data_IF_222678468149
#
_entry.id   IF_222678468149
#
_cell.length_a   1.000
_cell.length_b   1.000
_cell.length_c   1.000
_cell.angle_alpha   90.00
_cell.angle_beta   90.00
_cell.angle_gamma   90.00
#
_symmetry.space_group_name_H-M   'P 1'
#
loop_
_entity.id
_entity.type
_entity.pdbx_description
1 polymer ?
#
# COMPACT_ATOMS: atom_id res chain seq x y z
N UNK A 1 17.94 19.92 -25.67
CA UNK A 1 17.28 20.27 -24.43
C UNK A 1 15.78 19.67 -23.97
N UNK A 2 15.51 18.98 -24.90
CA UNK A 2 14.13 18.07 -24.95
C UNK A 2 14.67 17.05 -23.80
N UNK A 3 15.53 16.03 -24.73
CA UNK A 3 15.74 14.60 -24.10
C UNK A 3 16.24 15.12 -22.51
N UNK A 4 17.11 15.43 -22.11
CA UNK A 4 17.66 15.54 -20.56
C UNK A 4 16.04 16.06 -19.92
N UNK A 5 15.61 17.29 -20.00
CA UNK A 5 14.19 16.97 -19.48
C UNK A 5 13.60 15.78 -19.30
N UNK A 6 13.08 15.07 -20.51
CA UNK A 6 12.06 13.78 -20.37
C UNK A 6 12.97 12.59 -19.45
N UNK A 7 14.75 12.52 -19.25
CA UNK A 7 14.79 11.80 -18.57
C UNK A 7 15.04 11.95 -16.83
N UNK A 8 14.73 13.26 -16.54
CA UNK A 8 14.56 13.84 -15.24
C UNK A 8 13.30 13.49 -14.73
N UNK A 9 12.50 13.94 -15.79
CA UNK A 9 11.22 13.89 -15.57
C UNK A 9 10.54 12.02 -15.46
N UNK A 10 11.24 11.35 -16.17
CA UNK A 10 11.35 9.65 -16.51
C UNK A 10 11.23 9.07 -14.91
N UNK A 11 12.90 9.88 -14.17
CA UNK A 11 13.04 9.20 -13.41
C UNK A 11 12.54 10.04 -12.14
N UNK A 12 12.02 11.29 -11.96
CA UNK A 12 11.12 12.02 -10.64
C UNK A 12 10.00 11.39 -10.78
N UNK A 13 9.35 10.73 -11.91
CA UNK A 13 7.76 10.29 -11.99
C UNK A 13 8.31 8.68 -11.40
N UNK A 14 9.55 8.22 -11.64
CA UNK A 14 9.54 6.53 -11.39
C UNK A 14 9.73 6.55 -9.57
N UNK A 15 10.73 7.60 -9.20
CA UNK A 15 11.11 7.58 -7.64
C UNK A 15 9.60 7.85 -6.56
N UNK A 16 8.96 8.67 -7.09
CA UNK A 16 7.47 9.35 -7.37
C UNK A 16 6.88 7.53 -7.10
N UNK A 17 6.80 6.85 -7.77
CA UNK A 17 5.87 5.72 -7.70
C UNK A 17 6.37 4.88 -6.70
N UNK A 18 7.49 4.95 -6.58
CA UNK A 18 8.55 4.03 -5.56
C UNK A 18 8.39 4.20 -4.59
N UNK A 19 8.24 5.49 -3.67
CA UNK A 19 7.88 5.96 -2.84
C UNK A 19 6.63 5.73 -2.32
N UNK A 20 5.33 5.90 -3.23
CA UNK A 20 3.78 5.55 -3.04
C UNK A 20 4.00 4.54 -3.13
N UNK A 21 4.52 3.37 -3.48
CA UNK A 21 4.68 2.10 -3.03
C UNK A 21 4.97 1.56 -1.81
N UNK A 22 5.97 2.29 -1.55
CA UNK A 22 6.32 2.21 0.38
C UNK A 22 5.81 2.27 0.92
N UNK A 23 5.21 3.42 0.43
CA UNK A 23 3.82 3.92 1.46
C UNK A 23 2.78 3.16 1.88
N UNK A 24 2.51 2.84 0.62
CA UNK A 24 0.94 1.94 0.77
C UNK A 24 1.64 0.63 1.41
N UNK A 25 2.23 -0.01 1.09
CA UNK A 25 2.83 -1.01 2.17
C UNK A 25 3.36 -1.00 3.22
N UNK A 26 3.98 0.19 4.05
CA UNK A 26 3.79 0.38 5.05
C UNK A 26 2.56 0.34 5.99
N UNK A 27 1.87 1.34 5.13
CA UNK A 27 0.14 1.14 5.77
C UNK A 27 -0.21 -0.44 6.03
N UNK A 28 -0.68 -0.96 4.75
CA UNK A 28 -0.68 -2.15 4.66
C UNK A 28 -0.23 -3.12 6.14
N UNK A 29 1.54 -3.28 6.16
CA UNK A 29 1.80 -3.82 7.29
C UNK A 29 1.28 -3.08 8.37
N UNK A 30 1.50 -2.05 8.74
CA UNK A 30 0.59 -1.28 9.99
C UNK A 30 -0.22 -1.68 10.62
N UNK A 31 -1.40 -1.51 9.28
CA UNK A 31 -2.73 -1.77 9.90
C UNK A 31 -2.83 -3.94 9.63
N UNK A 32 -2.38 -4.47 9.30
CA UNK A 32 -2.11 -5.74 9.87
C UNK A 32 -1.41 -5.78 11.03
N UNK A 33 -0.18 -5.60 11.48
CA UNK A 33 -0.32 -5.28 13.26
C UNK A 33 -0.80 -4.77 13.80
N UNK A 34 -2.15 -4.03 13.70
CA UNK A 34 -3.06 -3.65 14.53
C UNK A 34 -4.49 -4.49 14.17
N UNK A 35 -3.77 -5.82 13.80
CA UNK A 35 -4.84 -6.95 13.39
C UNK A 35 -6.12 -6.14 12.98
N UNK A 36 -6.25 -5.62 11.61
CA UNK A 36 -7.21 -4.97 10.57
C UNK A 36 -8.17 -6.07 10.55
N UNK A 37 -9.26 -6.46 11.43
CA UNK A 37 -10.56 -6.89 10.43
C UNK A 37 -10.87 -6.80 9.29
N UNK A 38 -11.58 -7.51 8.74
CA UNK A 38 -12.55 -7.98 7.55
C UNK A 38 -13.88 -7.02 7.67
N UNK A 39 -13.90 -5.80 6.71
CA UNK A 39 -14.79 -4.79 6.53
C UNK A 39 -14.06 -3.54 7.84
N UNK A 40 -12.99 -3.67 8.24
CA UNK A 40 -12.87 -2.90 8.84
C UNK A 40 -11.86 -1.80 7.74
N UNK A 41 -11.16 -0.56 8.35
CA UNK A 41 -10.98 0.77 7.89
C UNK A 41 -10.17 0.96 8.93
N UNK A 42 -8.35 1.64 8.39
CA UNK A 42 -7.43 2.45 9.92
C UNK A 42 -7.48 3.86 8.79
N UNK A 43 -7.16 4.51 9.12
CA UNK A 43 -6.53 5.94 9.11
C UNK A 43 -5.48 6.30 9.27
N UNK A 44 -5.04 6.56 8.53
CA UNK A 44 -3.56 6.99 8.65
C UNK A 44 -3.05 8.75 8.04
N UNK A 45 -2.07 8.62 8.42
CA UNK A 45 -1.83 10.33 8.36
C UNK A 45 -1.60 10.16 6.86
N UNK A 46 -0.53 9.44 5.95
CA UNK A 46 -0.80 9.51 4.32
C UNK A 46 -2.00 8.74 3.65
N UNK A 47 -2.87 8.13 4.04
CA UNK A 47 -4.22 7.56 3.51
C UNK A 47 -5.10 6.83 4.30
N UNK A 48 -5.70 5.74 3.94
CA UNK A 48 -6.47 4.85 4.84
C UNK A 48 -6.06 3.36 4.29
N UNK A 49 -6.16 2.72 4.79
CA UNK A 49 -6.25 1.29 4.86
C UNK A 49 -7.33 0.34 4.69
N UNK A 50 -7.87 -0.32 4.19
CA UNK A 50 -8.79 -0.99 3.97
C UNK A 50 -9.15 -2.64 3.99
N UNK A 51 -9.52 -3.69 5.01
CA UNK A 51 -9.26 -5.24 5.10
C UNK A 51 -11.12 -5.40 3.95
N UNK A 52 -10.68 -6.07 3.14
CA UNK A 52 -11.95 -6.67 2.72
C UNK A 52 -11.96 -7.93 2.11
N UNK A 53 -11.70 -9.02 3.20
CA UNK A 53 -11.41 -10.49 2.83
C UNK A 53 -10.12 -10.38 2.96
N UNK A 54 -9.44 -11.41 1.86
CA UNK A 54 -7.88 -11.07 1.63
C UNK A 54 -7.32 -10.32 1.02
N UNK A 55 -8.32 -9.22 1.03
CA UNK A 55 -7.18 -7.87 0.18
C UNK A 55 -7.18 -6.95 1.49
N UNK A 56 -6.30 -6.15 1.47
CA UNK A 56 -6.33 -4.75 1.96
C UNK A 56 -5.96 -4.06 1.01
N UNK A 57 -7.03 -2.83 0.97
CA UNK A 57 -7.26 -1.98 -0.47
C UNK A 57 -6.37 -0.52 0.59
N UNK A 58 -4.97 0.09 0.06
CA UNK A 58 -4.70 0.93 0.85
C UNK A 58 -4.80 2.11 -0.25
N UNK A 59 -5.48 3.37 0.06
CA UNK A 59 -6.00 4.21 -0.58
C UNK A 59 -5.02 5.56 0.22
N UNK A 60 -4.14 6.02 -0.73
CA UNK A 60 -2.97 7.42 -0.53
C UNK A 60 -4.09 8.49 -0.62
N UNK A 61 -3.85 9.82 0.15
CA UNK A 61 -4.44 10.66 0.03
C UNK A 61 -4.23 11.61 -1.25
N UNK A 62 -3.48 10.92 -1.89
CA UNK A 62 -4.17 11.22 -3.78
C UNK A 62 -4.52 10.64 -4.27
N UNK A 63 -5.46 10.37 -3.51
CA UNK A 63 -6.56 8.65 -4.57
C UNK A 63 -5.76 7.54 -4.96
N UNK A 64 -4.59 7.55 -4.92
CA UNK A 64 -4.22 6.06 -5.61
C UNK A 64 -4.59 5.03 -4.70
N UNK A 65 -5.07 4.01 -5.55
CA UNK A 65 -5.30 2.81 -4.44
C UNK A 65 -4.19 1.96 -4.97
N UNK A 66 -4.27 1.07 -3.72
CA UNK A 66 -2.85 -0.10 -3.89
C UNK A 66 -3.69 -1.66 -3.13
N UNK A 67 -4.13 -2.34 -4.04
CA UNK A 67 -4.45 -3.87 -3.98
C UNK A 67 -3.71 -5.02 -3.06
N UNK A 68 -3.19 -5.20 -2.09
CA UNK A 68 -2.32 -6.11 -1.47
C UNK A 68 -3.29 -7.36 -0.89
N UNK A 69 -2.21 -8.37 -1.30
CA UNK A 69 -3.05 -9.70 -0.64
C UNK A 69 -2.71 -9.76 0.76
N UNK A 70 -3.68 -10.17 1.54
CA UNK A 70 -3.26 -10.39 2.84
C UNK A 70 -3.03 -11.63 3.15
N UNK A 71 -1.80 -12.73 3.04
CA UNK A 71 -1.86 -14.05 3.43
C UNK A 71 -2.13 -14.40 4.26
N UNK A 72 -3.21 -14.65 4.71
CA UNK A 72 -3.18 -15.61 6.11
C UNK A 72 -2.03 -16.64 6.24
N UNK A 73 -1.18 -16.29 6.61
CA UNK A 73 -0.36 -17.04 7.32
C UNK A 73 -1.26 -18.30 7.93
N UNK A 74 -1.71 -19.53 7.30
CA UNK A 74 -2.32 -20.02 7.88
C UNK A 74 -1.63 -21.26 8.95
N UNK A 75 -1.38 -20.62 10.08
CA UNK A 75 -1.37 -21.53 11.42
C UNK A 75 -1.91 -22.81 10.80
N UNK A 76 -0.95 -23.83 9.81
CA UNK A 76 -1.00 -24.93 9.91
C UNK A 76 -0.86 -25.46 10.97
N UNK A 77 -1.90 -25.46 12.20
CA UNK A 77 -2.36 -26.40 12.94
C UNK A 77 -1.96 -27.74 12.80
N UNK A 78 -0.74 -27.80 13.10
CA UNK A 78 0.23 -29.43 13.21
C UNK A 78 -0.20 -29.86 14.65
N UNK A 79 -1.35 -30.75 14.60
CA UNK A 79 -1.94 -31.84 15.20
C UNK A 79 -1.82 -30.96 16.89
#
# INVERSE_FOLDING_TARGET
MTGQLMYYYGSAVSNSNIVQQNEAQAMKNMAIANDIKNGQQFEFNLGQAKRKGQKCIVTLKNQRNFDFFVEEWQTSKKN
#
